data_IF_770756060113
#
_entry.id   IF_770756060113
#
_cell.length_a   1.000
_cell.length_b   1.000
_cell.length_c   1.000
_cell.angle_alpha   90.00
_cell.angle_beta   90.00
_cell.angle_gamma   90.00
#
_symmetry.space_group_name_H-M   'P 1'
#
loop_
_entity.id
_entity.type
_entity.pdbx_description
1 polymer ?
#
# COMPACT_ATOMS: atom_id res chain seq x y z
N UNK A 1 -4.07 10.68 8.98
CA UNK A 1 -4.31 9.06 8.94
C UNK A 1 -3.45 8.16 9.36
N UNK A 2 -3.69 7.45 10.82
CA UNK A 2 -2.70 6.73 11.43
C UNK A 2 -2.93 5.27 11.23
N UNK A 3 -1.70 4.69 10.24
CA UNK A 3 -1.85 3.29 10.02
C UNK A 3 -0.83 2.62 11.18
N UNK A 4 -1.88 1.42 12.10
CA UNK A 4 -1.23 0.72 12.55
C UNK A 4 -0.11 -0.84 12.04
N UNK A 5 0.93 -0.39 12.27
CA UNK A 5 2.02 -1.05 11.52
C UNK A 5 2.74 -2.02 12.62
N UNK A 6 3.03 -3.19 12.30
CA UNK A 6 3.90 -4.20 13.58
C UNK A 6 5.01 -4.98 12.27
N UNK A 7 6.49 -4.64 12.89
CA UNK A 7 7.53 -5.23 12.67
C UNK A 7 7.63 -7.09 12.53
N UNK A 8 7.39 -7.65 11.93
CA UNK A 8 7.43 -9.27 11.98
C UNK A 8 8.20 -10.23 10.65
N UNK A 9 9.63 -10.99 10.92
CA UNK A 9 9.79 -11.87 10.02
C UNK A 9 10.70 -10.89 8.55
N UNK A 10 11.25 -9.35 8.95
CA UNK A 10 11.29 -9.13 7.61
C UNK A 10 10.06 -8.11 6.75
N UNK A 11 9.21 -7.85 7.11
CA UNK A 11 7.78 -6.99 7.02
C UNK A 11 7.11 -6.32 8.02
N UNK A 12 6.74 -4.72 6.88
CA UNK A 12 6.00 -4.10 7.73
C UNK A 12 4.28 -4.55 6.98
N UNK A 13 3.76 -5.04 8.56
CA UNK A 13 2.18 -5.25 8.29
C UNK A 13 1.74 -4.08 8.44
N UNK A 14 0.23 -4.17 7.94
CA UNK A 14 -0.81 -3.05 8.21
C UNK A 14 -2.26 -3.44 8.65
N UNK A 15 -2.53 -3.82 9.94
CA UNK A 15 -3.50 -4.28 10.95
C UNK A 15 -5.00 -3.20 10.80
N UNK A 16 -4.85 -1.91 10.57
CA UNK A 16 -5.68 -1.12 10.25
C UNK A 16 -5.47 0.40 10.33
N UNK A 17 -6.19 1.47 10.15
CA UNK A 17 -6.00 2.68 10.51
C UNK A 17 -7.17 3.28 11.03
N UNK A 18 -6.84 4.66 11.83
CA UNK A 18 -7.21 5.64 12.51
C UNK A 18 -8.29 6.87 11.25
N UNK A 19 -9.28 6.76 11.06
CA UNK A 19 -10.41 7.73 10.50
C UNK A 19 -11.36 8.68 10.89
N UNK A 20 -11.65 9.71 11.18
CA UNK A 20 -12.71 10.35 11.45
C UNK A 20 -13.42 9.93 12.69
N UNK A 21 -12.25 9.83 13.98
CA UNK A 21 -12.77 9.33 15.11
C UNK A 21 -12.86 7.67 15.16
N UNK A 22 -12.83 6.96 13.82
CA UNK A 22 -13.42 5.90 14.27
C UNK A 22 -11.98 4.70 13.83
N UNK A 23 -11.73 3.44 14.10
CA UNK A 23 -10.81 2.19 13.78
C UNK A 23 -11.47 1.54 13.03
N UNK A 24 -10.74 1.36 11.90
CA UNK A 24 -11.00 -0.02 10.79
C UNK A 24 -9.94 -0.71 10.65
N UNK A 25 -10.19 -2.40 10.71
CA UNK A 25 -9.31 -3.38 11.67
C UNK A 25 -9.59 -3.39 9.90
N UNK A 26 -8.40 -4.21 9.59
CA UNK A 26 -7.99 -4.79 7.98
C UNK A 26 -7.87 -6.14 8.28
N UNK A 27 -8.23 -6.98 8.05
CA UNK A 27 -8.09 -8.60 7.59
C UNK A 27 -7.61 -9.19 6.37
N UNK A 28 -6.89 -9.55 6.45
CA UNK A 28 -6.33 -10.56 4.90
C UNK A 28 -7.22 -12.13 5.22
N UNK A 29 -7.57 -13.13 4.01
CA UNK A 29 -7.71 -14.12 4.25
C UNK A 29 -7.28 -14.62 3.05
N UNK A 30 -6.31 -14.32 2.19
CA UNK A 30 -5.72 -14.51 0.97
C UNK A 30 -4.41 -13.58 0.65
N UNK A 31 -3.09 -13.86 0.90
CA UNK A 31 -2.25 -12.59 -0.14
C UNK A 31 -1.29 -13.87 -0.87
N UNK A 32 -1.01 -13.40 -1.82
CA UNK A 32 0.26 -13.58 -2.96
C UNK A 32 1.44 -12.81 -2.88
N UNK A 33 2.28 -13.35 -3.09
CA UNK A 33 3.78 -12.63 -3.82
C UNK A 33 4.10 -13.23 -5.48
N UNK A 34 4.45 -12.50 -5.82
CA UNK A 34 4.63 -12.78 -7.50
C UNK A 34 6.36 -11.74 -7.66
N UNK A 35 6.27 -11.42 -9.05
CA UNK A 35 7.52 -10.95 -9.66
C UNK A 35 6.98 -9.55 -9.43
N UNK A 36 7.84 -8.52 -10.60
CA UNK A 36 7.61 -7.04 -10.63
C UNK A 36 6.31 -7.39 -11.50
N UNK A 37 5.79 -7.99 -12.31
CA UNK A 37 4.48 -7.96 -13.64
C UNK A 37 3.63 -8.50 -13.03
N UNK A 38 3.72 -8.35 -11.54
CA UNK A 38 2.85 -9.74 -10.93
C UNK A 38 2.27 -11.27 -11.60
N UNK A 39 3.27 -11.61 -12.17
CA UNK A 39 3.20 -13.33 -12.46
C UNK A 39 3.97 -14.13 -11.37
N UNK A 40 4.42 -15.44 -11.98
CA UNK A 40 4.58 -15.76 -10.88
C UNK A 40 4.26 -16.14 -9.38
N UNK A 41 2.83 -15.73 -9.18
CA UNK A 41 2.40 -15.92 -7.94
C UNK A 41 2.22 -16.70 -7.11
N UNK A 42 2.61 -16.84 -5.55
CA UNK A 42 3.09 -17.86 -5.00
C UNK A 42 2.29 -17.48 -3.44
N UNK A 43 1.36 -18.17 -2.73
CA UNK A 43 0.93 -17.91 -1.22
C UNK A 43 1.89 -17.06 -0.36
N UNK A 44 1.54 -16.63 0.41
CA UNK A 44 2.13 -15.37 1.31
C UNK A 44 1.95 -16.16 2.57
N UNK A 45 2.71 -16.30 3.33
CA UNK A 45 1.78 -17.32 5.32
C UNK A 45 1.30 -15.43 5.63
N UNK A 46 -0.07 -16.45 5.95
CA UNK A 46 -0.86 -15.09 6.97
C UNK A 46 -0.02 -15.17 8.19
N UNK A 47 -0.23 -13.72 8.62
CA UNK A 47 0.60 -13.70 10.16
C UNK A 47 -0.22 -12.76 10.96
N UNK A 48 -1.40 -13.73 11.22
CA UNK A 48 -2.52 -13.17 11.88
C UNK A 48 -3.34 -12.40 11.39
N UNK A 49 -3.88 -12.59 10.07
CA UNK A 49 -4.62 -11.67 8.86
C UNK A 49 -4.22 -10.13 9.38
N UNK A 50 -2.84 -10.42 9.12
CA UNK A 50 -2.37 -8.34 9.03
C UNK A 50 -1.47 -8.53 7.74
N UNK A 51 -2.17 -7.77 6.76
CA UNK A 51 -1.64 -7.36 5.64
C UNK A 51 -0.49 -7.29 5.29
N UNK A 52 0.99 -8.06 4.52
CA UNK A 52 2.00 -7.90 4.20
C UNK A 52 2.17 -6.16 3.20
N UNK A 53 2.81 -5.11 3.53
CA UNK A 53 2.48 -4.00 3.18
C UNK A 53 4.49 -4.11 2.26
N UNK A 54 5.08 -3.61 2.80
CA UNK A 54 6.48 -3.83 2.09
C UNK A 54 7.55 -4.72 2.81
N UNK A 55 8.32 -4.66 2.17
CA UNK A 55 9.34 -6.02 2.47
C UNK A 55 10.95 -4.68 3.10
N UNK A 56 10.83 -5.00 4.81
CA UNK A 56 11.68 -3.97 5.44
C UNK A 56 13.15 -3.90 4.29
N UNK A 57 13.74 -5.10 4.00
CA UNK A 57 15.11 -5.43 3.03
C UNK A 57 14.56 -5.07 1.22
N UNK A 58 14.81 -3.85 1.51
CA UNK A 58 14.49 -3.41 -0.17
C UNK A 58 14.99 -4.22 -1.37
N UNK A 59 14.20 -5.17 -1.72
CA UNK A 59 14.71 -5.76 -2.76
C UNK A 59 15.70 -5.67 -4.21
N UNK A 60 16.88 -6.08 -4.39
CA UNK A 60 17.37 -5.87 -5.51
C UNK A 60 16.33 -6.14 -7.36
N UNK A 61 15.26 -6.89 -6.78
CA UNK A 61 14.65 -7.14 -8.13
C UNK A 61 13.09 -6.47 -7.43
N UNK A 62 12.22 -6.32 -8.69
CA UNK A 62 10.63 -5.66 -8.14
C UNK A 62 10.07 -7.03 -7.81
N UNK A 63 9.09 -6.62 -7.00
CA UNK A 63 7.83 -7.85 -6.80
C UNK A 63 6.56 -7.39 -7.13
N UNK A 64 5.69 -8.25 -6.54
CA UNK A 64 4.73 -8.10 -6.65
C UNK A 64 3.97 -8.65 -5.18
N UNK A 65 2.73 -7.65 -4.82
CA UNK A 65 1.66 -8.34 -3.52
C UNK A 65 -0.11 -8.22 -3.85
N UNK A 66 -0.60 -9.13 -3.76
CA UNK A 66 -2.31 -9.32 -3.97
C UNK A 66 -2.37 -9.48 -2.64
N UNK A 67 -3.40 -8.95 -1.78
CA UNK A 67 -3.97 -9.03 -0.76
C UNK A 67 -5.31 -9.23 -0.66
N UNK A 68 -6.82 -9.81 -0.57
CA UNK A 68 -7.74 -9.93 -0.43
C UNK A 68 -8.09 -9.96 1.09
N UNK A 69 -9.77 -9.77 1.77
CA UNK A 69 -9.69 -9.41 2.90
C UNK A 69 -11.19 -8.59 3.11
N UNK A 70 -10.89 -8.79 4.51
CA UNK A 70 -12.21 -7.65 4.94
C UNK A 70 -11.65 -6.25 5.56
N UNK A 71 -11.80 -5.17 5.76
CA UNK A 71 -12.54 -3.79 6.76
C UNK A 71 -13.36 -3.89 7.91
N UNK A 72 -13.22 -3.99 9.03
CA UNK A 72 -14.23 -3.57 9.59
C UNK A 72 -14.34 -2.83 10.38
N UNK A 73 -14.97 -1.56 9.88
CA UNK A 73 -15.52 -0.37 11.26
C UNK A 73 -15.74 -0.86 12.38
N UNK A 74 -15.28 -0.69 13.58
CA UNK A 74 -15.35 -1.06 14.91
C UNK A 74 -16.87 -1.01 15.69
N UNK A 75 -16.71 0.66 15.30
CA UNK A 75 -17.65 1.05 16.42
C UNK A 75 -19.28 0.10 15.64
N UNK A 76 -19.71 0.51 14.03
CA UNK A 76 -20.76 0.44 13.63
C UNK A 76 -20.70 -1.33 13.03
N UNK A 77 -19.48 -1.85 13.16
CA UNK A 77 -19.70 -3.69 12.88
C UNK A 77 -19.55 -3.60 11.25
N UNK A 78 -20.03 -2.29 10.33
CA UNK A 78 -19.94 -2.56 9.40
C UNK A 78 -18.24 -2.90 8.69
N UNK A 79 -18.87 -3.82 7.88
CA UNK A 79 -17.93 -4.71 6.60
C UNK A 79 -17.36 -4.67 5.30
N UNK A 80 -16.72 -4.66 5.18
CA UNK A 80 -16.43 -3.86 3.16
C UNK A 80 -15.30 -5.42 2.96
N UNK A 81 -15.15 -5.99 1.72
CA UNK A 81 -14.49 -7.14 0.94
C UNK A 81 -13.58 -6.00 0.31
N UNK A 82 -12.16 -6.14 0.62
CA UNK A 82 -11.55 -5.59 -0.36
C UNK A 82 -10.42 -6.61 -0.95
N UNK A 83 -9.63 -5.60 -2.49
CA UNK A 83 -8.84 -6.15 -3.00
C UNK A 83 -7.42 -5.14 -3.00
N UNK A 84 -6.30 -5.71 -2.85
CA UNK A 84 -5.40 -4.54 -2.89
C UNK A 84 -4.29 -5.26 -3.70
N UNK A 85 -3.66 -4.79 -4.67
CA UNK A 85 -2.75 -4.96 -5.41
C UNK A 85 -1.37 -3.75 -5.40
N UNK A 86 -0.25 -4.06 -5.19
CA UNK A 86 0.75 -3.51 -4.74
C UNK A 86 1.91 -3.98 -5.89
N UNK A 87 2.60 -3.05 -6.71
CA UNK A 87 4.23 -3.81 -7.34
C UNK A 87 5.06 -2.51 -6.58
N UNK A 88 5.87 -3.16 -5.93
CA UNK A 88 7.20 -2.72 -5.60
C UNK A 88 8.55 -2.52 -6.20
N UNK A 89 8.82 -1.22 -6.66
CA UNK A 89 10.56 -1.32 -7.69
C UNK A 89 11.31 -1.49 -6.65
N UNK A 90 12.30 -2.03 -7.53
CA UNK A 90 13.80 -1.82 -7.21
C UNK A 90 14.45 -0.66 -6.60
N UNK A 91 15.70 0.10 -6.22
CA UNK A 91 16.22 1.24 -5.83
C UNK A 91 16.30 1.46 -7.56
N UNK A 92 15.46 2.98 -7.75
CA UNK A 92 16.37 4.00 -8.94
C UNK A 92 16.55 5.35 -9.06
N UNK A 93 16.61 5.95 -9.83
CA UNK A 93 16.28 7.25 -9.58
C UNK A 93 15.37 7.96 -9.95
N UNK A 94 14.86 8.62 -9.09
CA UNK A 94 13.92 9.54 -9.25
C UNK A 94 13.88 11.49 -9.25
N UNK A 95 13.43 12.19 -9.15
CA UNK A 95 13.47 13.35 -9.30
C UNK A 95 12.05 14.47 -8.91
N UNK A 96 12.23 15.25 -7.98
CA UNK A 96 11.40 16.38 -7.86
C UNK A 96 11.77 17.80 -8.23
N UNK A 97 11.04 18.06 -8.63
CA UNK A 97 10.63 20.26 -8.77
C UNK A 97 11.61 21.04 -7.89
N UNK A 98 11.50 20.45 -6.20
CA UNK A 98 11.97 21.35 -4.78
C UNK A 98 13.12 20.69 -4.19
N UNK A 99 13.75 19.33 -4.37
CA UNK A 99 14.61 18.35 -3.73
C UNK A 99 15.07 18.36 -4.62
N UNK A 100 15.33 18.33 -5.96
CA UNK A 100 15.88 17.71 -7.06
C UNK A 100 15.72 15.84 -7.20
N UNK A 101 17.21 15.68 -7.40
CA UNK A 101 17.24 14.03 -7.68
C UNK A 101 17.34 13.07 -6.71
N UNK A 102 17.46 11.95 -6.44
CA UNK A 102 17.06 11.06 -5.37
C UNK A 102 16.89 9.68 -5.82
N UNK A 103 17.94 8.74 -4.91
CA UNK A 103 17.50 7.66 -5.15
C UNK A 103 16.08 6.93 -4.59
N UNK A 104 15.17 6.26 -4.84
CA UNK A 104 13.66 6.26 -5.06
C UNK A 104 13.38 4.83 -5.03
N UNK A 105 12.03 4.46 -3.75
CA UNK A 105 11.68 3.40 -4.71
C UNK A 105 10.38 3.48 -5.03
N UNK A 106 9.89 3.01 -5.94
CA UNK A 106 8.36 3.31 -6.09
C UNK A 106 7.50 2.15 -5.91
N UNK A 107 6.04 2.21 -5.22
CA UNK A 107 5.30 1.41 -5.25
C UNK A 107 4.12 1.69 -6.04
N UNK A 108 3.72 0.89 -6.90
CA UNK A 108 2.35 0.97 -7.59
C UNK A 108 1.28 0.06 -6.68
N UNK A 109 0.07 1.22 -6.12
CA UNK A 109 -0.87 0.33 -5.63
C UNK A 109 -2.10 0.44 -6.68
N UNK A 110 -3.20 -0.56 -5.90
CA UNK A 110 -4.27 -0.54 -6.80
C UNK A 110 -5.35 -0.66 -5.50
N UNK A 111 -6.47 -0.12 -4.81
CA UNK A 111 -7.40 -0.61 -3.77
C UNK A 111 -8.90 -0.77 -4.67
N UNK A 112 -9.35 -1.62 -4.02
CA UNK A 112 -10.70 -2.08 -5.17
C UNK A 112 -11.58 -2.77 -3.32
N UNK A 113 -13.22 -1.89 -3.72
CA UNK A 113 -13.78 -2.40 -2.52
C UNK A 113 -15.43 -2.62 -3.37
N UNK A 114 -16.03 -3.31 -2.04
CA UNK A 114 -17.66 -3.22 -2.41
C UNK A 114 -18.13 -2.28 -1.80
N UNK A 115 -17.88 -1.43 -1.28
CA UNK A 115 -18.35 -0.29 -0.48
C UNK A 115 -19.35 -0.50 0.63
N UNK A 116 -19.39 -1.43 0.98
CA UNK A 116 -19.94 -1.85 2.21
C UNK A 116 -21.54 -3.01 2.20
N UNK A 117 -21.32 -3.48 1.02
CA UNK A 117 -21.96 -4.92 0.59
C UNK A 117 -21.24 -6.34 0.08
N UNK A 118 -21.02 -6.81 1.42
CA UNK A 118 -20.23 -8.02 1.37
C UNK A 118 -20.76 -9.21 0.39
N UNK A 119 -19.79 -9.35 -0.22
CA UNK A 119 -20.34 -10.59 -1.35
C UNK A 119 -20.13 -9.64 -2.82
N UNK A 120 -20.80 -8.75 -2.76
CA UNK A 120 -21.00 -7.90 -4.30
C UNK A 120 -19.45 -7.79 -4.88
N UNK A 121 -19.50 -7.34 -5.77
CA UNK A 121 -18.87 -7.11 -7.04
C UNK A 121 -17.44 -5.97 -6.53
N UNK A 122 -16.28 -6.55 -6.01
CA UNK A 122 -15.47 -5.08 -5.64
C UNK A 122 -15.40 -4.75 -6.92
N UNK A 123 -15.07 -2.86 -7.01
CA UNK A 123 -14.77 -2.57 -7.66
C UNK A 123 -13.29 -1.47 -7.35
N UNK A 124 -12.96 -0.93 -7.92
CA UNK A 124 -11.59 -0.28 -8.20
C UNK A 124 -11.97 1.13 -7.83
N UNK A 125 -10.95 1.57 -6.70
CA UNK A 125 -10.96 3.03 -5.69
C UNK A 125 -10.06 3.86 -5.85
N UNK A 126 -9.28 2.95 -6.18
CA UNK A 126 -7.72 4.09 -5.99
C UNK A 126 -6.99 3.25 -7.22
N UNK A 127 -6.29 3.80 -7.96
CA UNK A 127 -4.65 3.66 -8.19
C UNK A 127 -3.61 4.71 -8.30
N UNK A 128 -2.23 4.71 -7.87
CA UNK A 128 -1.29 5.10 -7.99
C UNK A 128 0.23 4.70 -7.89
N UNK A 129 0.77 5.57 -8.07
CA UNK A 129 2.13 5.52 -7.31
C UNK A 129 2.84 6.65 -6.92
N UNK A 130 3.66 5.95 -5.77
CA UNK A 130 3.97 6.99 -4.44
C UNK A 130 5.33 6.33 -4.65
N UNK A 131 6.39 7.67 -4.71
CA UNK A 131 7.88 7.45 -4.70
C UNK A 131 8.11 7.14 -2.95
N UNK A 132 9.07 6.79 -2.59
CA UNK A 132 9.63 6.84 -1.29
C UNK A 132 11.27 7.61 -1.66
N UNK A 133 11.87 8.34 -1.28
CA UNK A 133 13.30 8.39 -1.49
C UNK A 133 13.47 8.72 -0.83
N UNK A 134 14.91 8.03 -0.61
CA UNK A 134 16.04 7.77 0.77
C UNK A 134 16.27 8.84 1.33
N UNK A 135 16.65 9.01 2.43
CA UNK A 135 16.77 10.05 3.56
C UNK A 135 15.62 11.61 3.25
N UNK A 136 14.95 11.19 2.39
CA UNK A 136 13.33 12.40 3.19
C UNK A 136 12.18 11.67 3.59
N UNK A 137 11.78 10.23 2.52
CA UNK A 137 10.76 9.61 3.16
C UNK A 137 9.49 9.18 1.99
N UNK A 138 8.17 8.95 2.30
CA UNK A 138 6.80 8.61 1.53
C UNK A 138 6.51 9.92 0.84
N UNK A 139 6.19 9.93 -0.50
CA UNK A 139 5.18 10.88 -1.23
C UNK A 139 6.90 11.87 -1.68
N UNK A 140 7.17 11.46 -2.05
CA UNK A 140 8.55 12.45 -2.93
C UNK A 140 7.76 12.91 -3.94
N UNK A 141 7.59 11.70 -4.54
CA UNK A 141 6.43 12.28 -5.86
C UNK A 141 5.20 11.40 -5.63
N UNK A 142 3.68 12.05 -6.10
CA UNK A 142 2.54 10.96 -6.22
C UNK A 142 2.28 11.22 -7.40
N UNK A 143 1.82 10.12 -8.21
CA UNK A 143 0.66 10.00 -9.46
C UNK A 143 -0.11 9.32 -8.89
N UNK A 144 -1.25 9.88 -9.11
CA UNK A 144 -2.70 9.08 -9.12
C UNK A 144 -3.39 8.90 -10.91
N UNK A 145 -3.58 7.93 -11.42
CA UNK A 145 -4.24 7.34 -12.27
C UNK A 145 -5.93 7.11 -12.05
N UNK A 146 -6.32 6.99 -11.31
CA UNK A 146 -7.88 6.12 -10.38
C UNK A 146 -8.31 6.88 -9.07
N UNK A 147 -9.70 7.74 -9.32
CA UNK A 147 -10.71 7.40 -10.01
C UNK A 147 -10.05 9.09 -10.65
N UNK A 148 -9.32 9.71 -10.44
CA UNK A 148 -8.88 11.14 -11.14
C UNK A 148 -7.62 11.14 -11.43
N UNK A 149 -6.88 11.61 -12.43
CA UNK A 149 -5.64 11.89 -12.41
C UNK A 149 -4.93 13.32 -12.07
N UNK A 150 -4.08 13.01 -11.07
CA UNK A 150 -3.63 13.89 -10.12
C UNK A 150 -2.22 14.02 -10.18
N UNK A 151 -1.27 14.46 -9.94
CA UNK A 151 0.26 15.10 -9.16
C UNK A 151 0.82 15.60 -7.61
N UNK A 152 1.24 14.81 -7.63
CA UNK A 152 2.14 16.13 -6.31
C UNK A 152 3.38 15.53 -6.31
N UNK A 153 4.09 16.78 -5.71
CA UNK A 153 5.77 16.37 -5.53
C UNK A 153 5.76 17.48 -3.90
N UNK A 154 6.70 16.33 -3.43
CA UNK A 154 6.95 16.98 -1.63
C UNK A 154 7.66 18.31 -1.76
N UNK A 155 7.65 19.54 -1.45
CA UNK A 155 7.87 20.95 -1.82
C UNK A 155 9.22 20.67 -0.90
N UNK A 156 8.79 20.45 0.69
CA UNK A 156 9.88 20.02 2.21
C UNK A 156 9.89 19.01 2.54
N UNK A 157 11.50 18.78 2.88
CA UNK A 157 11.70 17.55 4.55
C UNK A 157 11.27 17.80 5.33
N UNK A 158 10.64 17.46 5.67
CA UNK A 158 10.34 17.70 7.65
C UNK A 158 11.84 17.53 8.30
N UNK A 159 12.61 18.25 8.71
CA UNK A 159 13.52 18.23 10.02
C UNK A 159 13.11 17.97 11.26
N UNK A 160 13.31 17.53 11.83
CA UNK A 160 13.33 17.61 13.61
C UNK A 160 14.13 17.42 14.51
#
# INVERSE_FOLDING_TARGET
>A
MHLSQVWIGGWLLLDGWRSFGKYYVQRVNRELIGDGSCQNMTPLPSNGGRQHCVQWQIPAQPYCLQAWGTITEQFSGKTVDFFHSQVWSPPSTCSNVYLGVRTCIRQREAWSDNNGDPGEPISRKLERSVYLARGVGMAFVIEQAYPRSWYAELHSDWTW
#
